data_IF_923342420894
#
_entry.id   IF_923342420894
#
_cell.length_a   1.000
_cell.length_b   1.000
_cell.length_c   1.000
_cell.angle_alpha   90.00
_cell.angle_beta   90.00
_cell.angle_gamma   90.00
#
_symmetry.space_group_name_H-M   'P 1'
#
loop_
_entity.id
_entity.type
_entity.pdbx_description
1 polymer ?
#
# COMPACT_ATOMS: atom_id res chain seq x y z
N UNK A 1 -32.21 7.89 13.17
CA UNK A 1 -31.89 8.67 14.14
C UNK A 1 -31.75 7.80 15.64
N UNK A 2 -30.40 7.69 15.51
CA UNK A 2 -29.38 6.48 16.86
C UNK A 2 -29.50 7.35 17.88
N UNK A 3 -30.89 7.37 18.38
CA UNK A 3 -30.87 7.78 20.06
C UNK A 3 -30.34 6.77 21.04
N UNK A 4 -28.86 7.19 21.41
CA UNK A 4 -28.76 6.67 22.56
C UNK A 4 -28.02 4.84 22.16
N UNK A 5 -26.90 5.00 20.89
CA UNK A 5 -25.70 3.77 20.66
C UNK A 5 -24.56 4.87 20.84
N UNK A 6 -24.12 4.89 22.29
CA UNK A 6 -22.33 4.98 22.14
C UNK A 6 -21.52 4.49 20.66
N UNK A 7 -21.19 5.63 19.82
CA UNK A 7 -20.34 5.52 18.94
C UNK A 7 -19.00 4.95 19.56
N UNK A 8 -19.27 3.33 19.46
CA UNK A 8 -17.61 3.03 20.39
C UNK A 8 -16.65 2.90 18.57
N UNK A 9 -15.95 4.08 18.72
CA UNK A 9 -14.94 4.04 18.18
C UNK A 9 -13.79 3.09 18.74
N UNK A 10 -13.74 1.96 18.09
CA UNK A 10 -12.73 1.30 18.30
C UNK A 10 -11.24 1.25 17.04
N UNK A 11 -10.37 1.84 17.78
CA UNK A 11 -9.16 1.87 16.87
C UNK A 11 -8.33 0.48 17.15
N UNK A 12 -7.60 0.36 16.40
CA UNK A 12 -6.53 -0.71 15.89
C UNK A 12 -5.32 -0.41 16.02
N UNK A 13 -5.05 1.36 15.87
CA UNK A 13 -3.63 1.92 16.95
C UNK A 13 -4.24 3.35 16.96
N UNK A 14 -3.22 4.06 17.98
CA UNK A 14 -3.31 5.70 17.84
C UNK A 14 -1.82 5.88 18.48
N UNK A 15 -1.56 6.91 17.75
CA UNK A 15 -0.54 7.63 18.34
C UNK A 15 0.05 7.47 19.37
N UNK A 16 1.61 7.12 19.89
CA UNK A 16 2.44 6.43 21.03
C UNK A 16 2.19 5.51 21.07
N UNK A 17 1.32 4.64 20.74
CA UNK A 17 1.37 3.16 20.68
C UNK A 17 2.44 2.40 19.94
N UNK A 18 3.42 1.50 20.80
CA UNK A 18 4.47 0.69 20.49
C UNK A 18 5.14 1.58 20.36
N UNK A 19 5.89 2.91 21.04
CA UNK A 19 6.44 3.97 20.81
C UNK A 19 6.74 4.41 19.33
N UNK A 20 5.13 4.60 18.58
CA UNK A 20 5.36 5.17 17.23
C UNK A 20 4.74 6.71 17.61
N UNK A 21 5.61 7.20 16.66
CA UNK A 21 4.76 9.15 16.30
C UNK A 21 3.63 9.12 15.58
N UNK A 22 3.33 8.37 14.78
CA UNK A 22 2.25 8.47 14.40
C UNK A 22 1.87 7.30 13.15
N UNK A 23 0.46 6.74 12.94
CA UNK A 23 -0.01 5.85 12.02
C UNK A 23 -0.81 6.66 11.22
N UNK A 24 -0.54 6.54 9.82
CA UNK A 24 -1.30 7.11 8.88
C UNK A 24 -1.72 6.28 7.24
N UNK A 25 -2.09 6.42 6.50
CA UNK A 25 -2.65 5.71 5.06
C UNK A 25 -3.16 4.59 5.84
N UNK A 26 -4.17 4.73 6.14
CA UNK A 26 -5.12 3.43 6.63
C UNK A 26 -5.46 2.76 5.36
N UNK A 27 -5.38 1.52 5.48
CA UNK A 27 -6.57 0.89 4.45
C UNK A 27 -6.83 -0.52 5.04
N UNK A 28 -8.27 -0.97 4.69
CA UNK A 28 -8.78 -2.26 5.57
C UNK A 28 -9.70 -2.88 4.53
N UNK A 29 -9.57 -4.74 4.55
CA UNK A 29 -10.41 -5.38 4.11
C UNK A 29 -10.81 -6.32 5.21
N UNK A 30 -11.48 -7.38 4.21
CA UNK A 30 -12.11 -8.45 4.83
C UNK A 30 -11.78 -9.66 3.91
N UNK A 31 -10.98 -10.64 4.82
CA UNK A 31 -11.11 -11.88 4.34
C UNK A 31 -11.75 -13.14 3.95
N UNK A 32 -11.59 -14.00 3.27
CA UNK A 32 -13.30 -14.92 2.76
C UNK A 32 -13.63 -15.49 4.21
N UNK A 33 -11.92 -15.42 5.19
CA UNK A 33 -12.38 -15.87 6.49
C UNK A 33 -13.46 -15.23 7.66
N UNK A 34 -13.34 -13.78 6.77
CA UNK A 34 -14.25 -12.74 8.14
C UNK A 34 -13.27 -12.09 8.87
N UNK A 35 -12.12 -12.38 8.52
CA UNK A 35 -10.66 -11.72 9.45
C UNK A 35 -10.69 -10.21 8.58
N UNK A 36 -10.89 -9.29 9.51
CA UNK A 36 -10.31 -8.18 9.41
C UNK A 36 -8.69 -7.49 9.25
N UNK A 37 -8.39 -7.10 8.41
CA UNK A 37 -6.95 -6.83 8.07
C UNK A 37 -6.90 -5.31 7.79
N UNK A 38 -6.57 -4.75 8.66
CA UNK A 38 -6.11 -2.83 8.49
C UNK A 38 -4.41 -2.93 8.36
N UNK A 39 -4.21 -2.37 7.68
CA UNK A 39 -3.33 -1.73 6.80
C UNK A 39 -2.83 -0.32 6.75
N UNK A 40 -1.19 0.41 7.40
CA UNK A 40 -1.02 1.58 7.89
C UNK A 40 0.21 1.65 7.09
N UNK A 41 0.49 3.01 7.38
CA UNK A 41 1.91 3.41 7.69
C UNK A 41 2.33 3.45 9.29
N UNK A 42 3.78 2.86 9.67
CA UNK A 42 4.38 2.99 11.11
C UNK A 42 5.48 4.17 10.65
N UNK A 43 4.80 5.07 11.36
CA UNK A 43 5.60 6.54 10.99
C UNK A 43 6.73 6.76 12.70
N UNK A 44 7.71 6.61 12.76
CA UNK A 44 8.54 6.01 14.18
C UNK A 44 8.84 7.96 14.95
N UNK A 45 8.98 8.68 14.01
CA UNK A 45 10.10 9.45 14.04
C UNK A 45 8.99 10.93 14.32
N UNK A 46 8.23 10.91 12.99
CA UNK A 46 7.46 12.34 12.67
C UNK A 46 6.02 11.81 11.82
N UNK A 47 4.74 12.58 12.09
CA UNK A 47 4.16 12.35 11.00
C UNK A 47 4.38 12.45 9.46
N UNK A 48 5.25 12.87 9.29
CA UNK A 48 6.17 13.56 7.79
C UNK A 48 6.10 11.86 6.77
N UNK A 49 5.89 12.33 5.61
CA UNK A 49 6.21 11.15 4.23
C UNK A 49 7.14 10.92 4.30
N UNK A 50 7.71 10.19 3.50
CA UNK A 50 8.45 9.15 2.68
C UNK A 50 9.46 10.38 2.08
N UNK A 51 10.66 10.81 2.19
CA UNK A 51 11.35 9.55 3.07
C UNK A 51 11.49 10.07 4.49
N UNK A 52 11.75 8.65 4.86
CA UNK A 52 11.70 8.85 6.66
C UNK A 52 11.29 7.61 7.18
N UNK A 53 11.99 7.09 8.17
CA UNK A 53 11.51 5.89 9.18
C UNK A 53 9.94 5.36 9.17
N UNK A 54 9.95 4.75 8.27
CA UNK A 54 8.42 4.12 8.15
C UNK A 54 8.72 2.85 7.38
N UNK A 55 7.08 2.31 8.17
CA UNK A 55 7.29 0.96 7.89
C UNK A 55 5.93 0.91 7.40
N UNK A 56 5.36 -0.67 6.57
CA UNK A 56 4.06 -0.73 6.73
C UNK A 56 3.30 -1.84 7.97
N UNK A 57 3.06 -1.16 8.91
CA UNK A 57 2.11 -1.98 9.83
C UNK A 57 0.33 -2.74 9.22
N UNK A 58 0.55 -3.95 10.28
CA UNK A 58 -1.06 -4.54 9.87
C UNK A 58 -1.26 -4.97 11.17
N UNK A 59 -2.88 -4.74 11.55
CA UNK A 59 -3.35 -5.61 12.62
C UNK A 59 -4.66 -6.49 11.77
N UNK A 60 -4.76 -7.14 13.07
CA UNK A 60 -5.78 -8.43 12.35
C UNK A 60 -6.80 -8.53 13.31
N UNK A 61 -7.54 -8.71 12.97
CA UNK A 61 -9.00 -8.92 14.18
C UNK A 61 -9.77 -10.49 13.47
N UNK A 62 -10.29 -11.16 14.28
CA UNK A 62 -10.82 -12.10 13.95
C UNK A 62 -12.33 -12.42 14.85
N UNK A 63 -12.62 -11.36 15.20
CA UNK A 63 -13.84 -10.92 15.81
C UNK A 63 -14.69 -9.54 15.81
N UNK A 64 -14.43 -9.23 14.76
CA UNK A 64 -15.36 -7.89 13.98
C UNK A 64 -14.56 -7.25 14.47
N UNK A 65 -13.36 -7.01 14.40
CA UNK A 65 -12.90 -5.74 15.35
C UNK A 65 -12.85 -5.45 16.33
N UNK A 66 -13.97 -6.04 17.44
CA UNK A 66 -13.48 -6.02 18.85
C UNK A 66 -12.50 -5.85 19.13
N UNK A 67 -11.33 -6.97 18.89
CA UNK A 67 -10.25 -6.88 19.45
C UNK A 67 -8.86 -6.71 18.34
N UNK A 68 -8.14 -6.26 18.59
CA UNK A 68 -6.85 -6.37 17.41
C UNK A 68 -5.40 -7.49 17.72
N UNK A 69 -5.00 -7.76 16.98
CA UNK A 69 -3.70 -8.63 17.54
C UNK A 69 -2.25 -7.41 17.56
N UNK A 70 -1.42 -8.60 18.08
CA UNK A 70 -0.17 -7.13 18.14
C UNK A 70 0.32 -7.12 16.77
N UNK A 71 0.51 -5.92 16.72
CA UNK A 71 1.09 -5.21 15.57
C UNK A 71 2.01 -5.91 14.61
N UNK A 72 1.91 -6.21 13.11
CA UNK A 72 3.59 -6.78 12.27
C UNK A 72 3.41 -5.60 11.53
N UNK A 73 4.49 -6.27 10.86
CA UNK A 73 5.12 -5.26 9.71
C UNK A 73 5.11 -6.02 8.70
N UNK A 74 4.27 -6.52 7.85
CA UNK A 74 4.76 -7.03 6.52
C UNK A 74 5.33 -6.49 5.45
N UNK A 75 5.95 -5.74 5.54
CA UNK A 75 6.52 -4.81 5.04
C UNK A 75 7.58 -3.70 5.61
N UNK A 76 8.60 -4.18 5.85
CA UNK A 76 10.02 -3.41 6.90
C UNK A 76 11.23 -3.85 5.67
N UNK A 77 12.27 -2.39 5.80
CA UNK A 77 13.28 -2.64 5.27
C UNK A 77 14.70 -2.58 6.14
N UNK A 78 14.30 -1.90 7.26
CA UNK A 78 14.84 -1.29 8.00
C UNK A 78 16.77 -0.93 8.00
N UNK A 79 17.79 -1.41 8.24
CA UNK A 79 18.81 -0.83 7.83
C UNK A 79 19.29 -1.45 6.97
N UNK A 80 19.27 -1.30 5.43
CA UNK A 80 19.31 -2.08 3.98
C UNK A 80 20.53 -0.96 3.13
N UNK A 81 21.05 -1.77 2.22
CA UNK A 81 22.23 -1.81 1.84
C UNK A 81 23.38 -0.50 2.26
N UNK A 82 23.36 -0.78 3.07
CA UNK A 82 24.63 0.57 4.16
C UNK A 82 24.14 1.62 4.41
N UNK A 83 22.18 1.64 4.27
CA UNK A 83 21.57 2.82 4.68
C UNK A 83 21.04 2.60 6.03
N UNK A 84 20.69 3.16 6.93
CA UNK A 84 20.17 3.39 8.28
C UNK A 84 18.51 3.19 7.40
N UNK A 85 17.67 2.80 8.73
CA UNK A 85 16.05 2.79 8.60
C UNK A 85 15.49 3.95 8.10
N UNK A 86 16.04 5.22 8.24
CA UNK A 86 15.41 6.73 8.07
C UNK A 86 15.69 6.62 6.60
N UNK A 87 16.39 5.91 5.93
CA UNK A 87 17.12 6.20 4.47
C UNK A 87 16.51 4.89 3.44
N UNK A 88 15.19 4.01 4.47
CA UNK A 88 14.86 3.34 3.69
C UNK A 88 13.45 2.75 4.10
N UNK A 89 12.51 3.73 4.09
CA UNK A 89 11.12 3.93 4.36
C UNK A 89 10.31 3.25 3.53
N UNK A 90 9.34 2.29 3.89
CA UNK A 90 7.78 2.13 2.86
C UNK A 90 6.73 2.72 3.50
N UNK A 91 6.08 3.32 2.66
CA UNK A 91 4.56 3.25 3.03
C UNK A 91 3.86 3.60 1.70
N UNK A 92 2.43 4.33 2.08
CA UNK A 92 1.33 4.46 1.44
C UNK A 92 0.71 3.18 1.14
N UNK A 93 0.82 2.10 1.99
CA UNK A 93 -0.01 0.47 1.59
C UNK A 93 -1.12 0.61 1.09
N UNK A 94 -1.28 -0.06 0.21
CA UNK A 94 -2.72 -0.53 -0.74
C UNK A 94 -2.72 -2.29 -0.45
N UNK A 95 -3.79 -2.69 0.10
CA UNK A 95 -4.17 -4.20 0.48
C UNK A 95 -5.50 -4.38 -0.22
N UNK A 96 -5.03 -5.65 -0.77
CA UNK A 96 -6.09 -6.52 -1.68
C UNK A 96 -6.06 -8.17 -1.50
N UNK A 97 -7.50 -8.36 -1.09
CA UNK A 97 -7.82 -10.16 -0.82
C UNK A 97 -8.03 -10.80 -2.22
N UNK A 98 -6.83 -11.38 -3.02
CA UNK A 98 -7.51 -12.70 -3.62
C UNK A 98 -9.01 -13.29 -3.43
N UNK A 99 -9.86 -13.25 -3.81
CA UNK A 99 -11.33 -13.79 -3.05
C UNK A 99 -11.34 -15.06 -3.85
N UNK A 100 -10.74 -15.25 -4.71
CA UNK A 100 -10.53 -17.06 -5.49
C UNK A 100 -9.39 -17.59 -4.60
N UNK A 101 -8.37 -17.25 -3.99
CA UNK A 101 -7.60 -18.12 -3.27
C UNK A 101 -7.30 -17.58 -1.71
N UNK A 102 -7.78 -17.00 -1.30
CA UNK A 102 -7.43 -15.94 -0.14
C UNK A 102 -6.41 -15.75 0.16
N UNK A 103 -5.51 -15.22 -0.96
CA UNK A 103 -4.59 -14.65 -0.94
C UNK A 103 -4.47 -13.10 -0.74
N UNK A 104 -3.88 -12.64 0.27
CA UNK A 104 -3.75 -11.31 0.72
C UNK A 104 -2.23 -10.74 0.12
N UNK A 105 -2.99 -9.96 -0.25
CA UNK A 105 -1.38 -9.01 -0.87
C UNK A 105 -1.23 -7.24 -0.10
N UNK A 106 -0.19 -6.88 -0.20
CA UNK A 106 -0.65 -5.77 0.24
C UNK A 106 1.23 -5.13 -1.12
N UNK A 107 1.03 -4.04 -1.63
CA UNK A 107 1.67 -3.20 -2.12
C UNK A 107 2.10 -1.83 -1.60
N UNK A 108 3.42 -1.16 -1.59
CA UNK A 108 3.74 0.26 -1.33
C UNK A 108 5.06 0.39 -1.81
N UNK A 109 4.98 1.94 -1.37
CA UNK A 109 6.66 2.60 -2.03
C UNK A 109 7.79 2.50 -0.94
N UNK A 110 8.35 2.01 -1.95
CA UNK A 110 9.87 2.09 -0.91
C UNK A 110 10.87 2.44 -1.53
N UNK A 111 11.48 3.57 -0.39
CA UNK A 111 12.44 4.88 -1.16
C UNK A 111 13.82 4.48 -0.05
N UNK A 112 15.12 4.55 -1.57
CA UNK A 112 15.98 4.15 -0.43
C UNK A 112 17.53 5.06 -1.06
N UNK A 113 18.27 5.56 0.33
CA UNK A 113 18.99 6.22 -0.11
C UNK A 113 18.48 7.88 -0.79
N UNK A 114 17.22 8.28 -0.79
CA UNK A 114 16.74 9.32 -1.41
C UNK A 114 17.14 10.85 -0.56
N UNK A 115 17.97 10.80 0.53
CA UNK A 115 18.12 11.70 1.30
C UNK A 115 17.22 12.42 2.31
N UNK A 116 17.25 13.37 2.45
CA UNK A 116 16.03 13.46 3.65
C UNK A 116 14.63 14.60 3.03
N UNK A 117 14.81 14.68 1.53
CA UNK A 117 13.74 15.35 0.83
C UNK A 117 12.54 14.31 0.47
N UNK A 118 11.13 14.83 0.84
CA UNK A 118 9.93 14.25 0.27
C UNK A 118 10.24 13.09 -0.78
N UNK A 119 9.86 12.14 -1.23
CA UNK A 119 9.83 10.58 -2.32
C UNK A 119 9.06 11.76 -3.45
N UNK A 120 7.87 12.48 -2.79
CA UNK A 120 7.20 12.89 -4.28
C UNK A 120 8.00 13.92 -5.02
N UNK A 121 9.13 14.46 -4.81
CA UNK A 121 9.74 15.83 -4.85
C UNK A 121 11.32 15.13 -5.44
N UNK A 122 11.97 14.39 -4.59
CA UNK A 122 13.12 13.72 -5.00
C UNK A 122 12.92 12.62 -5.86
N UNK A 123 12.28 11.58 -6.14
CA UNK A 123 12.30 10.21 -7.21
C UNK A 123 12.47 10.59 -8.56
N UNK A 124 13.27 10.34 -9.22
CA UNK A 124 13.10 10.82 -10.70
C UNK A 124 13.53 9.47 -11.00
N UNK A 125 13.20 10.14 -12.62
CA UNK A 125 13.25 8.76 -13.72
C UNK A 125 14.18 7.78 -13.95
N UNK A 126 14.13 6.95 -14.27
CA UNK A 126 15.00 5.44 -14.54
C UNK A 126 14.44 4.25 -13.49
N UNK A 127 15.33 3.25 -12.90
CA UNK A 127 14.79 2.31 -12.44
C UNK A 127 15.64 2.27 -11.36
N UNK A 128 16.79 2.63 -10.98
CA UNK A 128 17.62 2.35 -9.64
C UNK A 128 17.29 2.94 -8.91
N UNK A 129 17.12 2.15 -7.70
CA UNK A 129 16.50 2.34 -6.18
C UNK A 129 17.50 3.69 -5.34
N UNK A 130 18.29 3.58 -5.98
CA UNK A 130 18.84 4.74 -5.03
C UNK A 130 18.25 6.48 -5.65
N UNK A 131 17.90 6.48 -6.48
CA UNK A 131 17.25 7.74 -7.00
C UNK A 131 15.77 7.93 -7.59
N UNK A 132 15.26 6.44 -7.70
CA UNK A 132 13.74 6.71 -8.14
C UNK A 132 12.94 5.23 -6.76
N UNK A 133 12.16 5.81 -6.58
CA UNK A 133 11.30 5.18 -5.56
C UNK A 133 10.77 3.78 -6.47
N UNK A 134 10.91 2.94 -5.53
CA UNK A 134 10.69 1.68 -5.99
C UNK A 134 9.20 0.86 -5.87
N UNK A 135 8.37 0.23 -6.57
CA UNK A 135 7.01 -0.51 -5.94
C UNK A 135 7.46 -2.08 -5.26
N UNK A 136 7.05 -2.02 -4.44
CA UNK A 136 7.58 -3.25 -3.62
C UNK A 136 6.05 -3.85 -3.38
N UNK A 137 6.08 -5.28 -3.36
CA UNK A 137 4.68 -6.17 -2.76
C UNK A 137 5.24 -7.34 -1.87
N UNK A 138 4.46 -7.59 -1.21
CA UNK A 138 4.48 -9.02 -0.26
C UNK A 138 2.88 -9.59 -0.09
N UNK A 139 3.10 -11.10 0.50
CA UNK A 139 1.90 -11.70 0.16
C UNK A 139 1.58 -12.72 1.33
N UNK A 140 0.32 -12.73 1.75
CA UNK A 140 0.06 -13.81 2.49
C UNK A 140 -0.90 -14.74 2.05
N UNK A 141 -0.70 -15.73 1.95
CA UNK A 141 -1.40 -17.42 1.60
C UNK A 141 -2.05 -18.26 3.10
N UNK A 142 -1.92 -17.29 4.53
CA UNK A 142 -2.47 -17.69 5.79
C UNK A 142 -3.51 -16.99 6.74
N UNK A 143 -3.85 -16.19 5.74
CA UNK A 143 -4.96 -15.19 6.56
C UNK A 143 -4.63 -13.90 7.03
N UNK A 144 -3.12 -13.48 6.72
CA UNK A 144 -2.67 -12.41 6.82
C UNK A 144 -1.59 -12.78 8.28
N UNK A 145 -1.18 -13.91 8.74
CA UNK A 145 -0.19 -14.33 10.10
C UNK A 145 0.81 -14.50 9.77
N UNK A 146 1.31 -14.99 7.90
CA UNK A 146 3.07 -14.58 7.94
C UNK A 146 2.90 -14.03 6.39
N UNK A 147 4.11 -13.73 6.18
CA UNK A 147 4.43 -12.90 5.26
C UNK A 147 4.91 -13.19 4.14
N UNK A 148 5.14 -12.70 2.64
CA UNK A 148 6.51 -13.29 1.61
C UNK A 148 7.89 -12.28 2.08
N UNK A 149 8.50 -12.87 1.88
CA UNK A 149 9.68 -11.39 1.45
C UNK A 149 9.01 -10.73 0.95
N UNK A 150 9.93 -9.45 0.82
CA UNK A 150 9.27 -8.16 -0.20
C UNK A 150 9.81 -8.73 -2.03
N UNK A 151 8.85 -8.64 -2.70
CA UNK A 151 9.00 -8.63 -4.10
C UNK A 151 8.78 -7.12 -4.54
N UNK A 152 10.14 -6.85 -5.52
CA UNK A 152 9.85 -5.63 -6.26
C UNK A 152 9.40 -5.85 -7.36
N UNK A 153 8.20 -5.17 -8.10
CA UNK A 153 7.34 -4.77 -9.44
C UNK A 153 8.01 -3.81 -10.10
N UNK A 154 8.81 -2.73 -9.91
CA UNK A 154 8.91 -1.44 -9.92
C UNK A 154 9.55 -2.09 -11.81
N UNK A 155 10.41 -2.82 -12.30
CA UNK A 155 10.49 -3.48 -13.48
C UNK A 155 9.55 -3.83 -13.87
N UNK A 156 8.11 -4.12 -14.02
CA UNK A 156 7.16 -4.40 -14.35
C UNK A 156 6.07 -3.70 -14.79
N UNK A 157 6.00 -2.62 -14.07
CA UNK A 157 4.79 -1.47 -14.14
C UNK A 157 5.19 -0.17 -14.40
N UNK A 158 6.91 -0.35 -14.06
CA UNK A 158 6.65 1.86 -14.03
C UNK A 158 7.27 1.73 -15.62
N UNK A 159 7.34 3.13 -16.34
CA UNK A 159 7.94 3.65 -17.10
C UNK A 159 9.24 4.36 -16.88
N UNK A 160 10.54 3.93 -17.58
CA UNK A 160 11.67 4.75 -17.11
C UNK A 160 11.21 6.24 -16.92
N UNK A 161 10.78 6.72 -17.70
CA UNK A 161 10.53 8.25 -18.27
C UNK A 161 9.88 8.79 -17.02
N UNK A 162 9.01 7.73 -15.98
CA UNK A 162 8.22 8.40 -14.43
C UNK A 162 9.35 8.99 -13.79
N UNK A 163 8.58 10.14 -13.10
CA UNK A 163 9.59 10.59 -11.34
C UNK A 163 9.15 9.72 -10.96
N UNK A 164 7.70 9.09 -10.46
CA UNK A 164 7.07 8.42 -9.48
C UNK A 164 6.27 7.64 -10.09
N UNK A 165 6.26 6.71 -9.18
CA UNK A 165 5.53 5.30 -9.23
C UNK A 165 4.81 4.82 -8.31
N UNK A 166 3.32 4.78 -7.79
CA UNK A 166 3.04 4.12 -6.06
C UNK A 166 1.26 4.12 -6.63
N UNK A 167 1.31 2.73 -5.66
CA UNK A 167 -0.31 2.89 -5.70
C UNK A 167 -1.32 3.71 -5.01
N UNK A 168 -2.20 3.70 -5.38
CA UNK A 168 -3.57 4.33 -4.85
C UNK A 168 -3.61 3.83 -3.01
N UNK A 169 -3.20 4.81 -1.92
CA UNK A 169 -3.47 4.09 -0.74
C UNK A 169 -4.89 3.60 -0.74
N UNK A 170 -5.11 2.69 0.21
CA UNK A 170 -5.96 1.80 1.11
C UNK A 170 -6.81 0.59 0.62
N UNK A 171 -7.19 0.66 -0.54
CA UNK A 171 -7.49 -1.31 -1.11
C UNK A 171 -7.51 -1.18 -2.41
N UNK A 172 -7.12 -2.42 -2.86
CA UNK A 172 -7.62 -2.95 -4.55
C UNK A 172 -9.01 -3.61 -4.21
N UNK A 173 -9.10 -4.26 -5.51
CA UNK A 173 -10.57 -5.54 -5.76
C UNK A 173 -9.60 -6.50 -6.36
N UNK A 174 -10.22 -7.63 -6.12
CA UNK A 174 -10.56 -8.85 -6.79
C UNK A 174 -12.20 -8.34 -8.08
N UNK A 175 -11.57 -8.14 -9.26
CA UNK A 175 -12.93 -8.54 -10.16
C UNK A 175 -13.62 -9.82 -10.31
N UNK A 176 -14.90 -9.89 -10.94
CA UNK A 176 -15.72 -10.69 -10.79
C UNK A 176 -15.09 -11.83 -11.76
N UNK A 177 -14.06 -11.69 -12.89
CA UNK A 177 -13.78 -12.50 -13.23
C UNK A 177 -12.22 -13.15 -12.65
N UNK A 178 -11.86 -12.30 -11.71
CA UNK A 178 -11.10 -12.88 -11.00
C UNK A 178 -9.60 -11.92 -10.87
N UNK A 179 -9.81 -11.12 -12.25
CA UNK A 179 -8.41 -9.96 -12.11
C UNK A 179 -8.38 -9.07 -11.04
N UNK A 180 -7.05 -9.35 -10.21
CA UNK A 180 -7.00 -8.81 -9.55
C UNK A 180 -6.78 -7.09 -9.81
N UNK A 181 -6.88 -6.47 -9.21
CA UNK A 181 -6.59 -4.86 -9.62
C UNK A 181 -6.39 -3.60 -8.35
N UNK A 182 -4.99 -2.79 -8.43
CA UNK A 182 -4.77 -1.72 -7.21
C UNK A 182 -4.77 -0.77 -8.21
N UNK A 183 -5.41 0.86 -7.67
CA UNK A 183 -5.08 2.04 -7.90
C UNK A 183 -3.97 2.25 -8.19
N UNK A 184 -3.16 3.43 -9.04
CA UNK A 184 -1.91 3.90 -8.90
C UNK A 184 -1.80 5.59 -9.41
N UNK A 185 -1.15 5.94 -9.01
CA UNK A 185 -0.87 6.88 -9.19
C UNK A 185 0.63 7.45 -9.55
N UNK A 186 1.31 8.38 -10.61
CA UNK A 186 2.38 8.15 -11.41
C UNK A 186 2.54 9.62 -11.13
N UNK A 187 3.72 10.07 -11.56
CA UNK A 187 4.41 11.70 -11.80
C UNK A 187 5.37 11.22 -13.05
N UNK A 188 4.79 11.86 -14.54
CA UNK A 188 4.92 11.92 -15.80
C UNK A 188 5.85 12.42 -15.88
N UNK A 189 6.75 12.50 -17.20
CA UNK A 189 7.86 13.43 -17.57
C UNK A 189 7.82 14.80 -17.68
N UNK A 190 6.37 15.00 -17.82
CA UNK A 190 6.18 16.68 -17.58
C UNK A 190 5.98 17.14 -16.15
N UNK A 191 6.00 15.80 -15.23
CA UNK A 191 5.89 16.59 -13.76
C UNK A 191 4.43 16.58 -13.09
N UNK A 192 3.52 16.00 -14.53
CA UNK A 192 2.52 16.28 -13.87
C UNK A 192 1.81 14.82 -13.38
N UNK A 193 1.11 14.58 -12.13
CA UNK A 193 0.39 13.44 -11.26
C UNK A 193 -0.85 12.57 -12.43
N UNK A 194 -0.53 11.57 -12.10
CA UNK A 194 -1.96 11.63 -12.77
C UNK A 194 -1.98 9.51 -12.21
N UNK A 195 -3.52 9.18 -12.53
CA UNK A 195 -3.87 8.03 -12.01
C UNK A 195 -4.41 7.07 -13.06
N UNK A 196 -4.12 5.79 -12.40
CA UNK A 196 -4.50 4.82 -13.70
C UNK A 196 -4.94 3.42 -12.61
N UNK A 197 -4.79 2.47 -13.19
CA UNK A 197 -4.80 0.72 -12.27
C UNK A 197 -3.50 0.11 -13.29
N UNK A 198 -3.29 -0.85 -11.80
CA UNK A 198 -2.27 -2.15 -12.33
C UNK A 198 -2.93 -3.17 -12.09
N UNK A 199 -2.87 -3.79 -12.75
CA UNK A 199 -3.83 -5.51 -12.76
C UNK A 199 -2.81 -6.36 -12.81
N UNK A 200 -3.43 -7.58 -12.57
CA UNK A 200 -3.07 -9.00 -12.26
C UNK A 200 -3.97 -10.53 -12.67
N UNK A 201 -4.01 -10.62 -14.07
CA UNK A 201 -4.98 -11.87 -14.57
C UNK A 201 -4.22 -13.29 -14.43
N UNK A 202 -3.40 -13.25 -13.37
CA UNK A 202 -2.63 -14.33 -13.59
C UNK A 202 -2.14 -15.23 -11.64
N UNK A 203 -3.39 -14.38 -10.70
CA UNK A 203 -2.78 -14.31 -9.89
C UNK A 203 -1.46 -13.71 -9.03
N UNK A 204 -1.28 -12.40 -9.52
CA UNK A 204 -0.60 -11.97 -8.77
C UNK A 204 0.77 -12.27 -9.32
N UNK A 205 1.59 -13.18 -10.58
CA UNK A 205 2.70 -13.57 -10.64
C UNK A 205 3.01 -12.63 -11.64
N UNK A 206 2.52 -11.66 -12.47
CA UNK A 206 2.85 -10.67 -13.42
C UNK A 206 1.94 -9.85 -13.13
N UNK A 207 2.34 -8.43 -13.30
CA UNK A 207 1.78 -7.38 -13.09
C UNK A 207 1.49 -6.62 -14.52
N UNK A 208 0.75 -5.62 -14.86
CA UNK A 208 0.46 -4.90 -15.87
C UNK A 208 0.14 -3.26 -15.94
N UNK A 209 0.55 -2.63 -16.34
CA UNK A 209 -0.37 -1.10 -16.07
C UNK A 209 -1.98 -0.81 -16.88
N UNK A 210 -2.49 -0.63 -16.73
CA UNK A 210 -3.71 -0.60 -18.50
C UNK A 210 -3.73 1.77 -17.92
N UNK A 211 -4.13 1.94 -19.30
CA UNK A 211 -4.07 3.44 -19.51
C UNK A 211 -4.61 4.37 -18.49
N UNK A 212 -4.00 5.55 -18.36
CA UNK A 212 -4.21 6.32 -17.96
C UNK A 212 -5.79 6.69 -17.76
N UNK A 213 -5.98 7.01 -16.48
CA UNK A 213 -7.77 7.32 -15.88
C UNK A 213 -7.65 8.71 -16.27
N UNK A 214 -7.22 9.55 -15.52
CA UNK A 214 -7.17 10.37 -15.46
C UNK A 214 -5.48 11.61 -15.01
N UNK A 215 -5.87 12.30 -15.79
CA UNK A 215 -4.27 13.40 -15.85
C UNK A 215 -4.60 14.87 -14.40
N UNK A 216 -3.65 14.96 -13.62
CA UNK A 216 -3.51 16.11 -12.93
C UNK A 216 -4.50 16.04 -11.25
N UNK A 217 -4.20 14.47 -10.80
CA UNK A 217 -5.24 13.99 -9.89
C UNK A 217 -3.85 12.94 -9.55
N UNK A 218 -4.38 12.68 -7.90
CA UNK A 218 -3.26 11.49 -7.09
C UNK A 218 -4.41 10.43 -6.22
N UNK A 219 -4.18 9.79 -5.49
CA UNK A 219 -5.21 8.89 -4.62
C UNK A 219 -6.22 8.20 -4.78
N UNK A 220 -6.24 7.83 -5.75
CA UNK A 220 -7.27 7.18 -7.08
C UNK A 220 -7.86 5.91 -5.67
N UNK A 221 -9.33 5.50 -6.43
CA UNK A 221 -9.51 4.46 -5.75
C UNK A 221 -9.86 4.00 -6.94
N UNK A 222 -10.31 2.27 -6.57
CA UNK A 222 -11.12 0.87 -7.47
C UNK A 222 -12.11 0.89 -7.05
N UNK A 223 -13.36 0.57 -8.14
CA UNK A 223 -14.15 -0.28 -7.95
C UNK A 223 -14.56 -0.74 -9.46
N UNK A 224 -14.99 -1.98 -8.68
CA UNK A 224 -15.78 -2.59 -10.40
C UNK A 224 -17.65 -1.91 -10.15
N UNK A 225 -17.89 -1.37 -11.35
CA UNK A 225 -19.48 -1.25 -11.43
C UNK A 225 -20.21 -2.39 -12.14
N UNK A 226 -21.16 -3.48 -12.31
CA UNK A 226 -22.36 -3.99 -12.57
C UNK A 226 -22.79 -3.53 -14.14
N UNK A 227 -22.83 -3.90 -15.70
CA UNK A 227 -23.75 -3.37 -16.29
C UNK A 227 -24.84 -2.93 -15.98
N UNK A 228 -25.63 -3.15 -15.05
CA UNK A 228 -27.04 -2.61 -14.24
C UNK A 228 -26.65 -1.72 -13.82
N UNK A 229 -25.51 -0.78 -13.64
CA UNK A 229 -25.48 0.27 -13.16
C UNK A 229 -25.19 1.11 -14.11
N UNK A 230 -24.99 0.80 -15.22
CA UNK A 230 -24.44 1.63 -16.33
C UNK A 230 -25.92 1.77 -17.13
#
# INVERSE_FOLDING_TARGET
CLVGSEMCIRDSRHAGNDGVSAFRIPGLVTTNKGTLLGVYDVRYNSSVDLQEHVDVGLSRSTDGGRTWEKMRLPLSFGETGGLPAAQNGVGDPSILVDTKTNTVWIVAAWTHGMGNQRAWWSSQPGMEKSYTAQLVMTKSTDDGKTWSKPINITGQVKDPSWYFLLQGPGRGITMQDGTLVFPIQFIDSTRIPNAGIMYSKDRGKTWNIHNLARTNTTEAQVVELSLIHI
#
